data_IF_693598501913
#
_entry.id   IF_693598501913
#
_cell.length_a   1.000
_cell.length_b   1.000
_cell.length_c   1.000
_cell.angle_alpha   90.00
_cell.angle_beta   90.00
_cell.angle_gamma   90.00
#
_symmetry.space_group_name_H-M   'P 1'
#
loop_
_entity.id
_entity.type
_entity.pdbx_description
1 polymer ?
#
# COMPACT_ATOMS: atom_id res chain seq x y z
N UNK A 1 -4.65 0.43 13.73
CA UNK A 1 -4.39 1.15 13.83
C UNK A 1 -4.67 2.48 13.13
N UNK A 2 -5.60 2.31 12.24
CA UNK A 2 -6.42 3.39 11.46
C UNK A 2 -7.95 2.18 11.43
N UNK A 3 -8.78 3.36 11.37
CA UNK A 3 -10.75 3.45 11.77
C UNK A 3 -11.32 3.35 10.39
N UNK A 4 -10.99 2.60 9.15
CA UNK A 4 -11.74 3.01 8.30
C UNK A 4 -13.54 2.64 8.49
N UNK A 5 -14.55 3.21 8.13
CA UNK A 5 -15.51 2.85 8.17
C UNK A 5 -16.68 1.80 8.12
N UNK A 6 -15.56 0.70 7.35
CA UNK A 6 -16.25 0.05 6.18
C UNK A 6 -15.36 -1.37 6.34
N UNK A 7 -14.29 -1.50 7.16
CA UNK A 7 -13.61 -2.43 7.55
C UNK A 7 -13.15 -3.07 8.71
N UNK A 8 -13.02 -4.46 8.56
CA UNK A 8 -13.54 -5.18 10.02
C UNK A 8 -12.03 -4.78 10.46
N UNK A 9 -11.02 -4.86 9.98
CA UNK A 9 -9.60 -4.64 10.82
C UNK A 9 -9.75 -3.27 11.90
N UNK A 10 -11.16 -2.56 11.92
CA UNK A 10 -11.18 -1.45 12.67
C UNK A 10 -11.74 -1.65 14.07
N UNK A 11 -12.19 -3.17 14.03
CA UNK A 11 -12.87 -3.93 15.36
C UNK A 11 -11.79 -4.01 15.97
N UNK A 12 -12.09 -3.78 17.70
CA UNK A 12 -10.70 -3.48 18.92
C UNK A 12 -10.01 -4.85 19.08
N UNK A 13 -10.85 -6.06 18.99
CA UNK A 13 -9.49 -6.96 18.62
C UNK A 13 -8.75 -7.51 17.67
N UNK A 14 -8.92 -6.62 16.53
CA UNK A 14 -7.73 -6.69 15.38
C UNK A 14 -7.09 -5.42 15.33
N UNK A 15 -7.39 -4.53 15.77
CA UNK A 15 -7.03 -2.98 15.63
C UNK A 15 -5.35 -2.74 16.15
N UNK A 16 -4.82 -3.83 16.52
CA UNK A 16 -3.91 -3.89 17.17
C UNK A 16 -2.98 -4.07 15.87
N UNK A 17 -1.73 -3.07 15.92
CA UNK A 17 -0.85 -3.93 14.90
C UNK A 17 1.04 -3.72 15.83
N UNK A 18 1.31 -5.18 15.65
CA UNK A 18 2.52 -6.10 16.09
C UNK A 18 3.59 -5.51 15.29
N UNK A 19 4.33 -5.42 15.15
CA UNK A 19 5.89 -5.60 14.26
C UNK A 19 6.28 -6.31 15.36
N UNK A 20 7.31 -7.41 14.43
CA UNK A 20 8.26 -8.01 14.64
C UNK A 20 9.41 -6.87 14.28
N UNK A 21 10.45 -6.66 15.20
CA UNK A 21 11.85 -5.62 14.44
C UNK A 21 12.66 -6.15 13.17
N UNK A 22 13.30 -5.27 12.63
CA UNK A 22 13.60 -5.19 11.54
C UNK A 22 14.59 -6.54 11.59
N UNK A 23 15.44 -6.79 12.60
CA UNK A 23 16.37 -7.50 12.61
C UNK A 23 15.61 -9.16 12.71
N UNK A 24 14.64 -9.26 13.72
CA UNK A 24 13.80 -10.56 13.69
C UNK A 24 13.22 -10.77 12.32
N UNK A 25 13.05 -9.86 11.46
CA UNK A 25 12.31 -9.90 10.01
C UNK A 25 13.38 -10.51 9.08
N UNK A 26 14.77 -10.09 8.96
CA UNK A 26 15.79 -10.47 8.48
C UNK A 26 16.18 -11.13 8.83
N UNK A 27 16.86 -11.95 10.14
CA UNK A 27 16.92 -13.05 10.64
C UNK A 27 16.15 -14.36 10.20
N UNK A 28 14.93 -13.92 9.65
CA UNK A 28 13.46 -14.50 9.35
C UNK A 28 13.77 -15.28 7.64
N UNK A 29 14.12 -13.91 6.68
CA UNK A 29 14.36 -13.98 5.71
C UNK A 29 15.58 -14.81 5.30
N UNK A 30 16.91 -14.39 5.63
CA UNK A 30 18.05 -15.03 5.81
C UNK A 30 18.10 -16.78 5.95
N UNK A 31 17.04 -16.89 7.13
CA UNK A 31 16.69 -18.64 7.24
C UNK A 31 16.12 -18.95 5.77
N UNK A 32 14.59 -18.79 5.53
CA UNK A 32 14.03 -18.70 4.15
C UNK A 32 15.36 -18.93 3.04
N UNK A 33 16.15 -17.99 2.76
CA UNK A 33 16.93 -18.04 1.53
C UNK A 33 17.30 -19.27 1.97
N UNK A 34 18.23 -19.80 3.20
CA UNK A 34 19.16 -20.70 3.15
C UNK A 34 18.35 -21.84 3.32
N UNK A 35 17.52 -22.06 3.47
CA UNK A 35 16.91 -23.51 3.09
C UNK A 35 15.74 -23.77 2.82
N UNK A 36 15.71 -22.76 1.67
CA UNK A 36 14.63 -23.13 0.37
C UNK A 36 15.34 -22.39 -0.99
N UNK A 37 16.63 -21.34 -1.16
CA UNK A 37 16.86 -20.85 -2.17
C UNK A 37 15.91 -19.58 -2.71
N UNK A 38 14.96 -19.31 -2.44
CA UNK A 38 13.89 -18.56 -2.43
C UNK A 38 14.23 -17.10 -2.29
N UNK A 39 14.00 -16.08 -3.35
CA UNK A 39 14.37 -14.58 -2.79
C UNK A 39 13.42 -13.56 -3.06
N UNK A 40 12.13 -14.52 -3.33
CA UNK A 40 10.95 -13.60 -3.67
C UNK A 40 9.89 -13.53 -2.55
N UNK A 41 9.62 -12.39 -1.92
CA UNK A 41 9.03 -12.43 -0.68
C UNK A 41 7.34 -11.26 -0.41
N UNK A 42 6.36 -11.83 -0.43
CA UNK A 42 5.11 -11.27 -0.07
C UNK A 42 4.95 -11.10 1.31
N UNK A 43 4.78 -10.03 1.81
CA UNK A 43 4.78 -9.35 2.83
C UNK A 43 3.37 -9.03 3.39
N UNK A 44 2.39 -9.79 3.95
CA UNK A 44 1.10 -10.13 4.04
C UNK A 44 0.12 -9.46 5.14
N UNK A 45 0.82 -8.25 5.33
CA UNK A 45 0.29 -7.17 6.32
C UNK A 45 -0.60 -6.79 5.76
N UNK A 46 -1.75 -6.29 6.59
CA UNK A 46 -2.99 -5.44 5.67
C UNK A 46 -2.68 -3.98 5.38
N UNK A 47 -1.84 -3.21 6.38
CA UNK A 47 -1.29 -2.33 5.78
C UNK A 47 0.01 -1.58 6.15
N UNK A 48 1.21 -2.02 6.22
CA UNK A 48 2.16 -1.59 6.84
C UNK A 48 3.07 -0.42 7.06
N UNK A 49 3.18 -0.05 7.94
CA UNK A 49 3.52 1.29 8.55
C UNK A 49 4.74 1.98 7.70
N UNK A 50 4.57 3.56 7.06
CA UNK A 50 5.83 3.64 6.35
C UNK A 50 7.17 3.67 7.81
N UNK A 51 6.88 3.85 8.94
CA UNK A 51 8.56 3.63 9.73
C UNK A 51 8.58 1.79 9.98
N UNK A 52 8.08 0.99 9.87
CA UNK A 52 8.44 -0.58 9.65
C UNK A 52 9.21 -0.68 8.50
N UNK A 53 9.06 -0.33 7.49
CA UNK A 53 9.21 -0.17 6.24
C UNK A 53 10.34 -0.07 6.21
N UNK A 54 10.29 1.44 6.23
CA UNK A 54 12.14 2.19 6.48
C UNK A 54 12.89 1.40 7.36
N UNK A 55 12.58 0.63 8.68
CA UNK A 55 13.49 -0.20 9.02
C UNK A 55 14.07 -1.14 8.49
N UNK A 56 13.31 -2.01 7.83
CA UNK A 56 13.50 -3.08 6.98
C UNK A 56 13.99 -2.47 6.14
N UNK A 57 14.01 -2.10 5.05
CA UNK A 57 14.81 -1.40 4.05
C UNK A 57 15.54 -1.28 5.05
N UNK A 58 16.59 -0.26 5.55
CA UNK A 58 17.75 -0.10 6.39
C UNK A 58 18.58 -0.80 6.83
N UNK A 59 17.59 -2.24 7.14
CA UNK A 59 18.35 -3.60 7.52
C UNK A 59 18.78 -4.54 6.50
N UNK A 60 17.76 -4.65 5.61
CA UNK A 60 18.11 -5.53 4.64
C UNK A 60 19.44 -4.73 3.74
N UNK A 61 19.74 -3.30 3.78
CA UNK A 61 20.65 -2.74 2.96
C UNK A 61 22.03 -2.76 3.97
N UNK A 62 21.96 -3.00 5.14
CA UNK A 62 22.90 -2.65 6.41
C UNK A 62 23.29 -4.14 6.02
N UNK A 63 23.02 -5.70 6.51
CA UNK A 63 23.24 -6.84 6.13
C UNK A 63 23.32 -7.61 4.68
N UNK A 64 23.63 -6.30 3.80
CA UNK A 64 23.07 -6.49 2.31
C UNK A 64 22.57 -8.05 1.85
N UNK A 65 21.16 -8.18 2.32
CA UNK A 65 20.46 -9.06 2.41
C UNK A 65 19.74 -8.73 0.81
N UNK A 66 20.10 -9.63 -0.52
CA UNK A 66 19.11 -9.01 -1.76
C UNK A 66 17.96 -10.38 -1.97
N UNK A 67 16.69 -9.41 -1.90
CA UNK A 67 15.61 -10.01 -2.48
C UNK A 67 15.17 -9.31 -2.76
N UNK A 68 13.81 -9.89 -3.35
CA UNK A 68 12.82 -9.04 -4.38
C UNK A 68 11.46 -8.58 -3.37
N UNK A 69 10.70 -7.83 -2.80
CA UNK A 69 9.88 -8.14 -2.50
C UNK A 69 8.91 -7.11 -2.33
N UNK A 70 7.19 -7.17 -2.04
CA UNK A 70 6.13 -6.65 -2.19
C UNK A 70 5.56 -6.79 -0.54
N UNK A 71 4.22 -5.62 -1.16
CA UNK A 71 3.41 -5.65 0.36
C UNK A 71 1.82 -4.70 0.26
N UNK A 72 1.72 -4.76 0.97
CA UNK A 72 0.25 -3.91 1.40
C UNK A 72 0.51 -2.45 1.87
N UNK A 73 0.33 -1.80 1.63
CA UNK A 73 0.22 -0.18 2.46
C UNK A 73 -0.96 0.45 2.62
N UNK A 74 -0.71 1.62 3.03
CA UNK A 74 -1.49 2.72 2.94
C UNK A 74 -1.07 3.69 1.94
N UNK A 75 -1.50 4.88 1.33
CA UNK A 75 -1.02 6.10 0.32
C UNK A 75 -1.16 7.21 1.33
N UNK A 76 -0.24 6.93 2.09
CA UNK A 76 0.02 8.03 3.40
C UNK A 76 1.30 8.99 3.18
N UNK A 77 0.81 10.57 3.67
CA UNK A 77 1.56 11.61 2.66
C UNK A 77 2.97 11.24 3.33
N UNK A 78 3.13 10.10 4.77
CA UNK A 78 4.69 9.42 5.49
C UNK A 78 5.20 9.05 4.05
N UNK A 79 5.01 8.23 2.98
CA UNK A 79 5.89 7.94 2.32
C UNK A 79 6.47 8.78 1.63
N UNK A 80 7.14 9.38 1.43
CA UNK A 80 8.20 10.27 1.05
C UNK A 80 8.76 9.59 -0.45
N UNK A 81 9.47 10.77 -1.63
CA UNK A 81 9.82 9.74 -2.44
C UNK A 81 11.38 9.40 -2.29
N UNK A 82 12.13 10.08 -1.23
CA UNK A 82 13.22 9.35 -0.63
C UNK A 82 12.88 8.46 0.30
N UNK A 83 12.03 7.97 0.95
CA UNK A 83 11.44 6.75 1.25
C UNK A 83 11.30 5.56 0.25
N UNK A 84 10.37 6.33 -0.98
CA UNK A 84 10.47 5.17 -1.88
C UNK A 84 11.74 4.49 -2.48
N UNK A 85 12.52 5.28 -2.97
CA UNK A 85 13.48 5.45 -3.10
C UNK A 85 14.73 4.17 -2.48
N UNK A 86 14.65 4.60 -0.99
CA UNK A 86 14.90 3.77 -0.32
C UNK A 86 14.46 2.13 -0.02
N UNK A 87 13.51 1.99 -0.34
CA UNK A 87 12.62 0.69 -0.46
C UNK A 87 13.18 0.29 -1.77
N UNK A 88 12.72 0.87 -2.98
CA UNK A 88 13.39 0.41 -4.16
C UNK A 88 14.89 -0.53 -4.24
N UNK A 89 15.49 0.75 -3.58
CA UNK A 89 17.28 0.16 -3.30
C UNK A 89 17.23 -1.29 -2.33
N UNK A 90 16.18 -1.47 -1.75
CA UNK A 90 15.93 -2.36 -0.41
C UNK A 90 15.29 -3.69 -1.35
N UNK A 91 15.16 -3.27 -2.21
CA UNK A 91 14.45 -4.90 -3.34
C UNK A 91 12.70 -4.71 -3.25
N UNK A 92 12.21 -3.42 -2.78
CA UNK A 92 10.89 -3.61 -3.19
C UNK A 92 10.77 -3.54 -4.21
N UNK A 93 10.10 -4.31 -5.26
CA UNK A 93 9.72 -4.38 -6.69
C UNK A 93 7.89 -3.70 -6.73
N UNK A 94 7.30 -3.84 -5.45
CA UNK A 94 5.84 -3.48 -5.92
C UNK A 94 5.18 -2.97 -4.99
N UNK A 95 4.23 -2.07 -5.00
CA UNK A 95 3.32 -1.92 -3.23
C UNK A 95 1.92 -2.33 -3.91
N UNK A 96 0.74 -2.76 -3.29
CA UNK A 96 -0.42 -2.59 -2.95
C UNK A 96 -0.81 -1.59 -2.21
N UNK A 97 -2.05 -0.71 -2.20
CA UNK A 97 -3.03 -0.04 -1.57
C UNK A 97 -4.01 0.64 -1.86
N UNK A 98 -5.09 0.48 -1.06
CA UNK A 98 -6.58 1.01 -1.05
C UNK A 98 -6.77 2.36 -1.93
N UNK A 99 -6.44 2.97 -2.84
CA UNK A 99 -7.54 3.98 -3.51
C UNK A 99 -8.80 3.86 -2.60
N UNK A 100 -9.64 2.55 -3.25
CA UNK A 100 -11.62 2.62 -3.22
C UNK A 100 -12.03 3.45 -4.03
N UNK A 101 -12.47 4.51 -3.88
CA UNK A 101 -12.93 5.51 -4.82
C UNK A 101 -12.46 6.32 -4.95
N UNK A 102 -11.65 6.98 -6.06
CA UNK A 102 -11.25 8.22 -6.48
C UNK A 102 -12.13 9.61 -6.51
N UNK A 103 -12.57 9.37 -4.96
CA UNK A 103 -13.73 10.73 -4.85
C UNK A 103 -13.26 11.35 -3.28
N UNK A 104 -13.14 12.43 -3.02
CA UNK A 104 -12.82 13.14 -1.67
C UNK A 104 -13.94 12.66 -0.66
N UNK A 105 -14.96 13.38 -0.75
CA UNK A 105 -16.68 13.07 -0.45
C UNK A 105 -16.70 12.00 -0.03
N UNK A 106 -16.38 10.62 -0.88
CA UNK A 106 -16.30 9.05 -0.45
C UNK A 106 -15.88 8.81 0.72
N UNK A 107 -14.06 9.29 0.31
CA UNK A 107 -13.13 8.72 1.33
C UNK A 107 -13.20 9.74 2.49
N UNK A 108 -13.92 10.72 2.27
CA UNK A 108 -14.19 11.23 4.26
C UNK A 108 -15.36 10.13 4.48
N UNK A 109 -16.54 10.45 3.80
CA UNK A 109 -17.03 9.25 4.59
C UNK A 109 -16.64 7.61 5.04
N UNK A 110 -15.61 6.75 4.31
CA UNK A 110 -14.86 6.12 4.45
C UNK A 110 -14.05 6.22 5.80
N UNK A 111 -13.75 7.40 6.17
CA UNK A 111 -12.93 7.93 7.14
C UNK A 111 -11.49 7.30 6.32
N UNK A 112 -11.26 6.99 5.11
CA UNK A 112 -9.93 6.77 5.03
C UNK A 112 -8.66 7.30 5.29
N UNK A 113 -8.75 8.80 5.65
CA UNK A 113 -7.91 9.95 5.76
C UNK A 113 -6.71 9.94 4.82
N UNK A 114 -7.01 9.72 3.42
CA UNK A 114 -6.24 10.26 2.15
C UNK A 114 -7.08 11.06 1.48
N UNK A 115 -6.49 12.08 0.72
CA UNK A 115 -7.34 12.37 -0.91
C UNK A 115 -6.56 11.49 -2.10
N UNK A 116 -7.73 11.66 -2.78
CA UNK A 116 -7.35 11.48 -4.58
C UNK A 116 -5.91 12.12 -4.33
N UNK A 117 -5.65 13.25 -4.40
CA UNK A 117 -4.69 14.18 -4.63
C UNK A 117 -3.24 13.52 -4.08
N UNK A 118 -3.44 13.25 -2.78
CA UNK A 118 -2.44 13.07 -1.88
C UNK A 118 -1.97 11.12 -2.64
N UNK A 119 -3.25 10.84 -2.94
CA UNK A 119 -2.83 8.93 -3.62
C UNK A 119 -1.93 9.26 -4.74
N UNK A 120 -2.17 10.16 -5.20
CA UNK A 120 -1.60 10.50 -7.19
C UNK A 120 -0.05 10.84 -6.62
N UNK A 121 -0.09 11.85 -5.79
CA UNK A 121 1.58 12.41 -5.28
C UNK A 121 2.42 11.15 -4.35
N UNK A 122 1.86 10.03 -3.74
CA UNK A 122 2.66 8.99 -3.31
C UNK A 122 2.74 7.79 -4.29
N UNK A 123 1.80 7.79 -5.23
CA UNK A 123 1.98 6.64 -6.15
C UNK A 123 3.07 6.90 -7.29
N UNK A 124 2.90 8.18 -7.55
CA UNK A 124 3.59 8.73 -8.58
C UNK A 124 5.06 8.65 -8.08
N UNK A 125 5.23 9.07 -6.15
CA UNK A 125 6.96 8.79 -5.83
C UNK A 125 7.10 7.42 -5.97
N UNK A 126 6.48 6.63 -5.96
CA UNK A 126 6.79 4.79 -6.02
C UNK A 126 6.73 4.51 -7.34
N UNK A 127 6.09 5.36 -8.20
CA UNK A 127 6.92 4.66 -9.74
C UNK A 127 7.56 5.07 -10.35
N UNK A 128 7.84 6.43 -9.50
CA UNK A 128 9.38 7.40 -9.97
C UNK A 128 10.65 6.56 -9.00
N UNK A 129 10.64 5.93 -8.55
CA UNK A 129 11.57 4.70 -7.62
C UNK A 129 11.62 3.52 -8.40
N UNK A 130 10.82 3.20 -9.32
CA UNK A 130 10.68 2.50 -10.02
C UNK A 130 10.12 0.64 -9.54
N UNK A 131 8.94 1.53 -8.55
CA UNK A 131 8.28 0.70 -7.83
C UNK A 131 6.82 0.42 -8.47
N UNK A 132 6.55 -0.92 -8.92
CA UNK A 132 5.18 -1.01 -9.47
C UNK A 132 4.13 -0.97 -8.28
N UNK A 133 3.09 0.15 -8.34
CA UNK A 133 1.91 0.27 -7.87
C UNK A 133 0.58 -0.63 -8.31
N UNK A 134 0.04 -1.34 -7.64
CA UNK A 134 -1.62 -2.14 -7.65
C UNK A 134 -2.37 -1.05 -6.64
N UNK A 135 -3.29 -0.61 -7.37
CA UNK A 135 -4.52 -0.16 -6.69
C UNK A 135 -5.58 -0.92 -6.33
N UNK A 136 -6.07 -1.37 -5.10
CA UNK A 136 -7.38 -1.54 -4.68
C UNK A 136 -8.83 -0.73 -5.06
N UNK A 137 -9.44 -0.89 -6.00
CA UNK A 137 -10.91 0.26 -5.88
C UNK A 137 -12.23 -0.76 -5.40
N UNK A 138 -12.70 0.31 -5.39
CA UNK A 138 -14.44 -0.27 -4.88
C UNK A 138 -15.42 0.41 -5.75
N UNK A 139 -16.57 -0.17 -5.89
CA UNK A 139 -17.88 0.52 -6.25
C UNK A 139 -18.80 0.55 -5.77
N UNK A 140 -20.15 0.87 -5.70
CA UNK A 140 -21.18 0.71 -4.73
C UNK A 140 -21.43 0.93 -3.35
N UNK A 141 -19.96 1.93 -3.21
CA UNK A 141 -20.47 2.53 -1.77
C UNK A 141 -21.94 3.03 -1.10
N UNK A 142 -22.33 2.76 0.25
CA UNK A 142 -23.35 3.67 0.30
C UNK A 142 -23.26 5.44 -0.11
N UNK A 143 -24.23 5.83 -0.40
CA UNK A 143 -24.11 7.07 -1.36
C UNK A 143 -23.72 7.15 -2.57
N UNK A 144 -23.07 6.53 -3.08
CA UNK A 144 -22.19 6.78 -4.13
C UNK A 144 -22.99 6.74 -5.36
N UNK A 145 -23.24 7.91 -5.95
CA UNK A 145 -23.97 8.25 -7.31
C UNK A 145 -23.59 7.00 -8.59
N UNK A 146 -24.23 7.74 -9.55
CA UNK A 146 -23.47 7.09 -10.84
C UNK A 146 -22.73 8.36 -11.37
N UNK A 147 -22.17 9.58 -10.90
CA UNK A 147 -22.22 10.39 -11.48
C UNK A 147 -20.40 10.50 -10.58
N UNK A 148 -20.76 10.20 -9.18
CA UNK A 148 -19.47 9.93 -8.32
C UNK A 148 -18.82 8.82 -9.23
N UNK A 149 -19.16 7.67 -9.56
CA UNK A 149 -18.94 6.29 -10.36
C UNK A 149 -17.87 6.78 -11.36
N UNK A 150 -18.34 7.78 -12.75
CA UNK A 150 -18.05 7.85 -13.44
C UNK A 150 -16.94 8.96 -13.74
N UNK A 151 -17.16 10.04 -12.50
CA UNK A 151 -15.87 11.10 -12.19
C UNK A 151 -14.70 10.40 -11.08
N UNK A 152 -15.22 9.20 -10.67
CA UNK A 152 -14.18 8.62 -10.03
C UNK A 152 -13.07 7.33 -11.17
N UNK A 153 -13.87 7.44 -12.00
CA UNK A 153 -13.67 6.37 -13.14
C UNK A 153 -12.23 6.90 -13.91
N UNK A 154 -12.84 8.43 -14.31
CA UNK A 154 -12.15 9.31 -15.01
C UNK A 154 -10.78 9.55 -14.32
N UNK A 155 -10.61 9.94 -13.08
CA UNK A 155 -9.81 9.96 -11.83
C UNK A 155 -8.56 9.26 -12.20
N UNK A 156 -9.25 7.58 -12.14
CA UNK A 156 -8.44 6.39 -12.16
C UNK A 156 -7.83 6.47 -13.60
N UNK A 157 -8.15 6.02 -14.38
CA UNK A 157 -7.97 6.59 -16.22
C UNK A 157 -6.82 7.69 -15.80
N UNK A 158 -7.03 8.96 -15.47
CA UNK A 158 -5.88 10.01 -15.28
C UNK A 158 -4.35 9.49 -14.07
N UNK A 159 -4.86 8.38 -13.37
CA UNK A 159 -3.45 7.72 -13.01
C UNK A 159 -3.10 6.71 -13.53
N UNK A 160 -3.50 6.17 -14.17
CA UNK A 160 -2.75 5.31 -15.24
C UNK A 160 -2.23 5.72 -16.30
N UNK A 161 -2.77 7.10 -16.70
CA UNK A 161 -2.21 7.75 -18.12
C UNK A 161 -0.84 8.27 -17.41
N UNK A 162 -0.83 9.06 -15.67
CA UNK A 162 0.27 9.74 -15.52
C UNK A 162 0.89 8.56 -14.96
N UNK A 163 1.04 7.64 -15.27
CA UNK A 163 1.95 6.49 -14.45
C UNK A 163 1.89 6.50 -13.14
N UNK A 164 0.94 6.95 -12.45
CA UNK A 164 0.62 6.47 -10.77
C UNK A 164 0.19 5.62 -10.84
N UNK A 165 -0.20 4.64 -11.53
CA UNK A 165 -0.77 3.29 -10.95
C UNK A 165 -0.10 2.01 -12.00
N UNK A 166 -0.08 1.05 -12.40
CA UNK A 166 0.18 -0.01 -13.00
C UNK A 166 -1.04 -0.78 -13.44
N UNK A 167 -1.83 -1.31 -12.27
CA UNK A 167 -2.96 -2.22 -12.06
C UNK A 167 -3.81 -1.71 -11.09
N UNK A 168 -5.14 -2.23 -10.79
CA UNK A 168 -6.15 -1.64 -10.34
C UNK A 168 -6.95 -3.00 -10.54
N UNK A 169 -7.63 -3.46 -9.41
CA UNK A 169 -8.68 -4.29 -9.16
C UNK A 169 -10.23 -3.94 -8.52
N UNK A 170 -10.83 -3.88 -8.81
CA UNK A 170 -12.30 -3.49 -8.39
C UNK A 170 -13.15 -4.50 -7.33
N UNK A 171 -13.31 -3.57 -6.71
CA UNK A 171 -14.10 -4.45 -5.67
C UNK A 171 -15.38 -3.96 -5.56
N UNK A 172 -17.01 -4.92 -5.40
CA UNK A 172 -17.66 -4.57 -5.30
C UNK A 172 -18.21 -4.53 -3.03
N UNK A 173 -18.42 -3.18 -3.09
CA UNK A 173 -19.00 -2.74 -1.62
C UNK A 173 -19.75 -4.15 -1.03
N UNK A 174 -19.37 -4.26 -0.03
CA UNK A 174 -19.91 -5.49 0.83
C UNK A 174 -20.03 -4.96 2.43
N UNK A 175 -21.30 -4.57 3.13
CA UNK A 175 -21.54 -4.81 4.32
C UNK A 175 -21.37 -5.93 4.68
N UNK A 176 -20.45 -6.06 5.70
CA UNK A 176 -20.04 -7.02 6.78
C UNK A 176 -20.46 -6.77 7.66
#
# INVERSE_FOLDING_TARGET
>A
WKKCSFCDVSLDYISRYETASASTLVDRIEQIVAETGQTGFHFVDEAAPPKALKALAEELLRRKVHISWWGNIRFEKTFTPELAELLALSGCIAMSGGLEVASDRLLSLMKKGVSVEQVAQVTKGFSDAGILVHAYLMYGFPTQTLQDTVDALEYVRQLFENGCIQSGFFHRFACT
#
